data_IF_874514327677
#
_entry.id   IF_874514327677
#
_cell.length_a   1.000
_cell.length_b   1.000
_cell.length_c   1.000
_cell.angle_alpha   90.00
_cell.angle_beta   90.00
_cell.angle_gamma   90.00
#
_symmetry.space_group_name_H-M   'P 1'
#
loop_
_entity.id
_entity.type
_entity.pdbx_description
1 polymer ?
#
# COMPACT_ATOMS: atom_id res chain seq x y z
N UNK A 1 2.57 -28.93 2.51
CA UNK A 1 1.87 -28.59 1.36
C UNK A 1 1.14 -27.65 1.21
N UNK A 2 1.52 -26.72 0.83
CA UNK A 2 0.55 -25.56 0.08
C UNK A 2 -0.37 -25.55 -1.04
N UNK A 3 -2.24 -25.71 -0.55
CA UNK A 3 -2.53 -26.24 -1.47
C UNK A 3 -3.00 -25.83 -2.86
N UNK A 4 -3.49 -26.03 -3.95
CA UNK A 4 -3.14 -25.63 -5.17
C UNK A 4 -3.90 -24.27 -4.84
N UNK A 5 -5.07 -24.15 -4.07
CA UNK A 5 -6.28 -22.83 -4.14
C UNK A 5 -5.33 -21.57 -3.53
N UNK A 6 -4.05 -22.35 -2.59
CA UNK A 6 -3.75 -20.86 -2.08
C UNK A 6 -2.55 -20.37 -3.44
N UNK A 7 -2.17 -21.37 -4.62
CA UNK A 7 -1.14 -20.88 -5.76
C UNK A 7 -2.31 -20.26 -6.46
N UNK A 8 -3.65 -20.36 -6.91
CA UNK A 8 -4.67 -20.08 -7.26
C UNK A 8 -5.05 -18.40 -6.93
N UNK A 9 -5.23 -18.60 -5.95
CA UNK A 9 -5.38 -17.28 -5.22
C UNK A 9 -4.75 -16.55 -5.57
N UNK A 10 -3.27 -16.93 -5.18
CA UNK A 10 -2.02 -16.42 -5.33
C UNK A 10 -1.61 -16.02 -6.70
N UNK A 11 -1.86 -16.25 -8.02
CA UNK A 11 -1.57 -16.42 -9.04
C UNK A 11 -2.63 -14.92 -9.57
N UNK A 12 -3.84 -14.89 -9.40
CA UNK A 12 -4.42 -13.65 -9.49
C UNK A 12 -4.42 -12.29 -8.98
N UNK A 13 -3.67 -12.68 -7.52
CA UNK A 13 -2.81 -11.20 -7.06
C UNK A 13 -1.93 -11.27 -8.23
N UNK A 14 -2.15 -10.32 -9.19
CA UNK A 14 -1.26 -9.48 -10.19
C UNK A 14 -0.28 -8.93 -8.97
N UNK A 15 0.92 -9.24 -9.49
CA UNK A 15 2.38 -8.31 -8.50
C UNK A 15 2.32 -6.68 -9.19
N UNK A 16 1.46 -6.43 -8.29
CA UNK A 16 1.46 -4.61 -9.05
C UNK A 16 2.76 -3.78 -8.42
N UNK A 17 3.15 -3.78 -9.65
CA UNK A 17 4.44 -3.48 -10.12
C UNK A 17 4.63 -2.49 -11.39
N UNK A 18 5.41 -1.35 -11.37
CA UNK A 18 5.51 -0.60 -12.01
C UNK A 18 5.76 0.63 -11.24
N UNK A 19 5.39 1.64 -12.68
CA UNK A 19 6.12 2.90 -12.29
C UNK A 19 5.40 3.85 -12.05
N UNK A 20 5.15 4.88 -11.10
CA UNK A 20 4.60 6.34 -11.20
C UNK A 20 5.87 6.92 -10.36
N UNK A 21 5.03 8.38 -10.61
CA UNK A 21 5.31 9.50 -9.93
C UNK A 21 4.88 10.23 -8.31
N UNK A 22 6.25 9.93 -8.08
CA UNK A 22 6.08 9.85 -6.29
C UNK A 22 6.12 11.50 -6.39
N UNK A 23 5.44 12.17 -5.39
CA UNK A 23 5.53 13.22 -5.39
C UNK A 23 6.50 13.87 -3.80
N UNK A 24 7.82 14.62 -3.41
CA UNK A 24 8.22 14.20 -2.69
C UNK A 24 8.56 15.72 -2.18
N UNK A 25 8.57 16.55 -2.64
CA UNK A 25 8.80 17.99 -1.76
C UNK A 25 8.18 19.52 -2.86
N UNK A 26 7.86 20.54 -2.70
CA UNK A 26 8.13 21.39 -3.16
C UNK A 26 9.35 21.80 -4.37
N UNK A 27 10.42 21.51 -3.81
CA UNK A 27 12.02 21.94 -4.50
C UNK A 27 12.17 20.75 -5.89
N UNK A 28 11.88 19.50 -5.46
CA UNK A 28 11.92 18.64 -6.47
C UNK A 28 10.80 18.13 -7.11
N UNK A 29 9.99 18.42 -6.68
CA UNK A 29 8.41 18.42 -6.76
C UNK A 29 8.16 16.48 -7.04
N UNK A 30 7.04 16.22 -8.49
CA UNK A 30 7.41 15.00 -8.86
C UNK A 30 8.29 14.17 -9.32
N UNK A 31 9.02 13.28 -8.55
CA UNK A 31 9.76 12.28 -8.88
C UNK A 31 9.19 11.10 -9.70
N UNK A 32 10.22 10.11 -10.37
CA UNK A 32 9.68 8.86 -10.78
C UNK A 32 10.54 8.15 -9.76
N UNK A 33 9.83 6.97 -9.85
CA UNK A 33 9.92 5.82 -8.78
C UNK A 33 9.25 4.55 -9.38
N UNK A 34 9.97 3.04 -9.36
CA UNK A 34 9.44 1.74 -9.38
C UNK A 34 8.98 1.75 -8.60
N UNK A 35 7.40 1.06 -8.44
CA UNK A 35 7.03 0.90 -6.95
C UNK A 35 6.72 -0.69 -7.14
N UNK A 36 6.43 -1.56 -6.43
CA UNK A 36 6.38 -3.04 -5.82
C UNK A 36 5.45 -2.93 -4.73
N UNK A 37 4.20 -3.94 -5.14
CA UNK A 37 3.80 -4.36 -3.87
C UNK A 37 3.87 -5.76 -3.75
N UNK A 38 4.15 -6.31 -2.55
CA UNK A 38 3.84 -7.60 -2.01
C UNK A 38 2.45 -7.60 -1.36
N UNK A 39 1.87 -8.66 -1.79
CA UNK A 39 0.12 -8.90 -1.49
C UNK A 39 0.16 -9.70 -0.61
N UNK A 40 1.40 -10.36 -0.30
CA UNK A 40 1.08 -11.03 0.75
C UNK A 40 1.63 -10.90 2.30
N UNK A 41 2.69 -10.17 2.26
CA UNK A 41 2.98 -9.39 3.27
C UNK A 41 1.67 -7.56 3.54
N UNK A 42 1.50 -7.26 2.61
CA UNK A 42 0.67 -6.12 2.45
C UNK A 42 1.57 -4.71 2.44
N UNK A 43 2.77 -4.73 1.96
CA UNK A 43 3.67 -3.84 1.91
C UNK A 43 3.98 -3.37 0.41
N UNK A 44 3.62 -2.38 0.53
CA UNK A 44 4.14 -1.39 -0.32
C UNK A 44 5.52 -0.68 -0.29
N UNK A 45 6.24 -1.21 -1.80
CA UNK A 45 7.73 -0.62 -1.52
C UNK A 45 8.21 0.54 -3.02
N UNK A 46 8.81 1.43 -2.73
CA UNK A 46 8.99 2.05 -4.23
C UNK A 46 11.17 1.94 -4.07
N UNK A 47 11.51 2.35 -5.05
CA UNK A 47 12.67 2.41 -5.34
C UNK A 47 13.30 3.64 -5.94
N UNK A 48 14.26 4.08 -6.00
CA UNK A 48 15.17 5.02 -6.63
C UNK A 48 15.34 4.58 -8.00
N UNK A 49 15.21 5.13 -9.07
CA UNK A 49 14.92 4.35 -10.47
C UNK A 49 15.71 5.54 -11.61
N UNK A 50 16.63 5.17 -12.62
CA UNK A 50 16.99 6.52 -13.04
C UNK A 50 15.69 6.36 -14.72
N UNK A 51 15.81 7.36 -15.21
CA UNK A 51 14.62 6.99 -16.39
C UNK A 51 15.32 6.29 -17.80
N UNK A 52 14.74 5.17 -17.46
CA UNK A 52 15.29 4.12 -19.00
C UNK A 52 13.67 4.51 -19.93
N UNK A 53 14.62 4.11 -21.03
CA UNK A 53 13.87 4.12 -22.42
C UNK A 53 12.85 3.54 -22.32
N UNK A 54 12.38 2.34 -21.39
CA UNK A 54 11.85 1.33 -21.78
C UNK A 54 11.26 1.14 -19.71
N UNK A 55 10.14 0.97 -20.08
CA UNK A 55 9.13 1.15 -18.47
C UNK A 55 8.65 -0.61 -18.18
N UNK A 56 9.56 -1.17 -18.97
CA UNK A 56 9.16 -2.66 -18.85
C UNK A 56 10.66 -3.22 -17.87
N UNK A 57 12.04 -2.58 -18.08
CA UNK A 57 13.10 -2.73 -17.04
C UNK A 57 13.60 -1.32 -16.52
N UNK A 58 13.03 -1.16 -15.21
CA UNK A 58 13.66 0.02 -14.73
C UNK A 58 15.34 -0.30 -14.26
N UNK A 59 15.76 0.57 -14.42
CA UNK A 59 17.04 0.94 -13.96
C UNK A 59 16.90 1.22 -12.74
N UNK A 60 17.00 0.10 -11.33
CA UNK A 60 16.76 0.74 -9.88
C UNK A 60 18.13 0.91 -9.74
N UNK A 61 18.26 2.08 -8.78
CA UNK A 61 19.56 2.57 -7.90
C UNK A 61 19.68 1.84 -6.38
N UNK A 62 20.40 0.62 -6.61
CA UNK A 62 20.74 0.07 -5.50
C UNK A 62 20.21 -1.26 -5.12
N UNK A 63 19.98 -2.10 -4.20
CA UNK A 63 19.68 -3.10 -3.99
C UNK A 63 18.39 -3.06 -2.96
N UNK A 64 18.19 -1.98 -2.44
CA UNK A 64 17.28 -1.70 -0.90
C UNK A 64 16.01 -0.97 -1.65
N UNK A 65 14.85 -1.30 -1.38
CA UNK A 65 14.05 -0.42 -1.44
C UNK A 65 14.15 1.26 -0.32
N UNK A 66 13.94 2.31 -0.97
CA UNK A 66 14.25 3.40 -0.60
C UNK A 66 13.03 3.81 0.53
N UNK A 67 11.76 3.52 0.25
CA UNK A 67 11.20 3.26 1.88
C UNK A 67 9.91 2.58 1.14
N UNK A 68 9.37 1.77 2.19
CA UNK A 68 8.34 0.86 2.13
C UNK A 68 7.42 0.89 3.33
N UNK A 69 6.03 0.92 3.02
CA UNK A 69 5.01 1.33 3.85
C UNK A 69 3.67 0.10 3.64
N UNK A 70 3.03 -0.37 5.38
CA UNK A 70 2.46 -0.86 5.48
C UNK A 70 0.75 -0.46 4.59
N UNK A 71 -0.21 -1.45 4.03
CA UNK A 71 -1.21 -1.15 3.39
C UNK A 71 -2.68 -1.90 4.17
N UNK A 72 -2.02 -2.09 5.42
CA UNK A 72 -3.33 -2.75 6.44
C UNK A 72 -3.80 -1.36 7.04
N UNK A 73 -5.23 -0.87 6.54
CA UNK A 73 -5.56 0.26 7.49
C UNK A 73 -5.39 1.01 6.79
N UNK A 74 -4.66 1.33 5.44
CA UNK A 74 -4.24 2.17 4.59
C UNK A 74 -5.77 2.80 3.95
N UNK A 75 -5.46 4.11 3.92
CA UNK A 75 -6.61 4.59 3.09
C UNK A 75 -6.16 5.18 1.77
N UNK A 76 -6.89 4.56 0.27
CA UNK A 76 -6.78 4.82 -1.13
C UNK A 76 -7.80 5.74 -1.84
N UNK A 77 -7.16 7.16 -1.84
CA UNK A 77 -7.76 8.08 -2.50
C UNK A 77 -7.63 8.52 -3.98
N UNK A 78 -7.86 8.45 -4.85
CA UNK A 78 -8.19 9.22 -5.86
C UNK A 78 -8.29 10.24 -6.13
N UNK A 79 -7.47 11.53 -6.89
CA UNK A 79 -7.85 12.86 -6.96
C UNK A 79 -9.21 13.09 -7.90
N UNK A 80 -9.55 13.89 -7.34
CA UNK A 80 -10.64 14.60 -8.11
C UNK A 80 -10.50 15.65 -8.89
N UNK A 81 -9.42 16.25 -8.76
CA UNK A 81 -9.03 17.49 -9.77
C UNK A 81 -8.53 16.91 -10.86
N UNK A 82 -7.88 15.73 -11.23
CA UNK A 82 -7.57 15.44 -12.41
C UNK A 82 -7.52 13.62 -12.40
N UNK A 83 -7.53 13.27 -13.52
CA UNK A 83 -7.65 11.55 -13.72
C UNK A 83 -6.34 10.61 -13.26
N UNK A 84 -5.33 11.15 -13.17
CA UNK A 84 -4.01 10.55 -13.13
C UNK A 84 -3.62 10.08 -11.60
N UNK A 85 -3.91 11.34 -10.69
CA UNK A 85 -3.51 10.98 -9.48
C UNK A 85 -4.35 10.42 -8.19
N UNK A 86 -3.43 9.91 -7.29
CA UNK A 86 -3.89 9.65 -5.89
C UNK A 86 -2.82 9.24 -4.56
N UNK A 87 -3.64 9.16 -3.61
CA UNK A 87 -3.16 9.58 -2.44
C UNK A 87 -3.02 8.09 -1.71
N UNK A 88 -1.98 7.45 -0.92
CA UNK A 88 -2.02 6.30 0.13
C UNK A 88 -1.75 6.99 1.56
N UNK A 89 -2.71 6.86 2.16
CA UNK A 89 -2.90 7.61 3.09
C UNK A 89 -2.45 6.31 4.29
N UNK A 90 -1.69 5.98 5.17
CA UNK A 90 -1.23 4.74 5.55
C UNK A 90 -2.00 4.95 7.15
N UNK A 91 -1.92 3.87 7.57
CA UNK A 91 -2.00 3.64 8.70
C UNK A 91 -1.00 4.26 9.74
N UNK A 92 0.02 4.39 9.84
CA UNK A 92 1.09 4.74 10.57
C UNK A 92 1.28 6.99 10.37
N UNK A 93 0.01 6.96 9.78
CA UNK A 93 0.23 8.20 9.12
C UNK A 93 1.25 9.06 8.33
N UNK A 94 1.70 8.23 7.59
CA UNK A 94 2.63 8.27 6.25
C UNK A 94 1.82 8.17 5.14
N UNK A 95 1.81 9.32 4.70
CA UNK A 95 1.17 9.93 3.00
C UNK A 95 1.64 10.04 2.00
N UNK A 96 1.53 9.33 1.02
CA UNK A 96 1.85 9.13 -0.32
C UNK A 96 1.04 9.78 -1.75
N UNK A 97 1.53 10.83 -2.22
CA UNK A 97 1.17 11.45 -3.54
C UNK A 97 1.57 11.17 -4.50
N UNK A 98 0.64 10.21 -5.28
CA UNK A 98 1.22 9.16 -6.45
C UNK A 98 0.61 9.74 -7.34
N UNK A 99 1.09 9.32 -8.76
CA UNK A 99 0.71 10.15 -9.88
C UNK A 99 0.88 8.78 -11.45
N UNK A 100 -0.29 8.09 -11.61
CA UNK A 100 -0.02 6.98 -12.63
C UNK A 100 0.57 8.28 -14.34
N UNK A 101 0.82 6.89 -15.12
CA UNK A 101 0.77 7.79 -16.85
C UNK A 101 -0.35 7.97 -17.12
N UNK A 102 -1.68 7.17 -17.01
CA UNK A 102 -2.57 7.44 -17.70
C UNK A 102 -3.61 7.58 -16.51
N UNK A 103 -5.06 7.53 -17.22
CA UNK A 103 -6.56 7.10 -15.94
C UNK A 103 -6.42 5.97 -15.88
N UNK A 104 -6.12 4.63 -17.09
CA UNK A 104 -6.97 3.55 -16.56
C UNK A 104 -5.83 3.05 -15.62
N UNK A 105 -4.48 2.95 -16.09
CA UNK A 105 -2.85 3.07 -15.02
C UNK A 105 -3.29 3.56 -13.88
N UNK A 106 -4.21 4.44 -13.35
CA UNK A 106 -4.29 5.28 -12.35
C UNK A 106 -5.32 4.34 -11.29
N UNK A 107 -6.42 3.66 -12.29
CA UNK A 107 -7.68 3.14 -11.89
C UNK A 107 -6.58 1.74 -11.05
N UNK A 108 -6.19 0.88 -12.19
CA UNK A 108 -5.67 -0.15 -11.92
C UNK A 108 -4.82 -0.50 -10.57
N UNK A 109 -4.02 0.79 -10.89
CA UNK A 109 -3.48 1.01 -9.33
C UNK A 109 -3.93 1.01 -7.81
N UNK A 110 -5.35 1.89 -8.20
CA UNK A 110 -6.00 2.17 -7.11
C UNK A 110 -6.46 0.65 -6.60
N UNK A 111 -7.29 0.28 -7.76
CA UNK A 111 -8.60 -1.03 -7.65
C UNK A 111 -7.63 -2.09 -6.73
N UNK A 112 -6.61 -2.25 -7.31
CA UNK A 112 -5.47 -3.35 -7.23
C UNK A 112 -5.22 -3.07 -5.16
N UNK A 113 -4.38 -1.62 -4.99
CA UNK A 113 -4.14 -1.42 -3.63
C UNK A 113 -5.70 -1.14 -2.63
N UNK A 114 -6.37 -1.21 -3.11
CA UNK A 114 -7.77 -1.18 -2.55
C UNK A 114 -7.99 -2.54 -1.76
N UNK A 115 -7.51 -3.39 -2.69
CA UNK A 115 -8.00 -4.90 -3.10
C UNK A 115 -6.92 -5.71 -1.44
N UNK A 116 -5.95 -5.21 -1.89
CA UNK A 116 -4.91 -5.50 -0.71
C UNK A 116 -4.82 -4.92 0.90
N UNK A 117 -5.52 -4.32 0.81
CA UNK A 117 -5.83 -3.16 1.81
C UNK A 117 -7.17 -4.06 2.62
N UNK A 118 -8.03 -4.41 1.72
CA UNK A 118 -9.39 -5.18 2.46
C UNK A 118 -8.64 -6.45 2.90
N UNK A 119 -7.96 -7.23 1.97
CA UNK A 119 -7.59 -8.67 2.34
C UNK A 119 -6.77 -8.65 3.69
N UNK A 120 -5.92 -7.31 3.91
CA UNK A 120 -5.10 -7.02 5.67
C UNK A 120 -5.97 -6.01 6.46
N UNK A 121 -6.90 -5.84 5.78
CA UNK A 121 -7.57 -5.34 7.45
C UNK A 121 -8.57 -6.51 8.32
N UNK A 122 -8.96 -7.27 7.38
CA UNK A 122 -9.88 -8.36 8.12
C UNK A 122 -8.65 -9.28 8.97
N UNK A 123 -7.35 -9.41 8.72
CA UNK A 123 -6.39 -10.13 9.58
C UNK A 123 -5.77 -9.49 10.75
N UNK A 124 -5.99 -8.25 10.44
CA UNK A 124 -5.57 -7.44 11.31
C UNK A 124 -6.45 -7.14 12.31
N UNK A 125 -8.12 -6.71 12.32
CA UNK A 125 -8.88 -7.03 13.03
C UNK A 125 -9.01 -8.38 13.67
N UNK A 126 -8.88 -9.26 13.60
CA UNK A 126 -9.12 -10.38 13.88
C UNK A 126 -8.03 -11.13 15.06
N UNK A 127 -7.27 -9.94 15.17
CA UNK A 127 -5.87 -9.95 16.37
C UNK A 127 -6.29 -9.15 17.54
N UNK A 128 -7.75 -8.37 17.43
CA UNK A 128 -8.12 -7.87 18.85
C UNK A 128 -8.78 -8.79 19.70
N UNK A 129 -8.24 -9.38 20.72
CA UNK A 129 -8.97 -10.13 22.19
C UNK A 129 -9.91 -8.98 22.71
N UNK A 130 -10.70 -9.53 22.74
CA UNK A 130 -11.53 -9.06 23.69
C UNK A 130 -11.13 -8.75 25.33
N UNK A 131 -10.97 -7.67 25.31
CA UNK A 131 -11.15 -7.50 27.49
C UNK A 131 -10.64 -5.63 27.67
N UNK A 132 -12.32 -5.40 27.83
CA UNK A 132 -12.28 -3.93 28.27
C UNK A 132 -13.39 -3.66 28.60
N UNK A 133 -14.74 -4.62 28.92
CA UNK A 133 -15.62 -4.62 29.27
C UNK A 133 -15.63 -4.94 30.83
N UNK A 134 -14.45 -5.06 31.44
CA UNK A 134 -14.64 -6.00 33.00
C UNK A 134 -13.84 -5.60 33.99
N UNK A 135 -14.11 -3.52 33.81
CA UNK A 135 -13.04 -2.88 35.18
C UNK A 135 -13.68 -1.47 35.76
N UNK A 136 -14.93 -1.68 35.08
CA UNK A 136 -15.93 -0.40 36.18
C UNK A 136 -16.88 -1.75 37.28
N UNK A 137 -16.95 -2.99 37.43
CA UNK A 137 -17.92 -4.03 38.97
C UNK A 137 -16.90 -3.80 39.80
N UNK A 138 -15.63 -3.21 40.05
CA UNK A 138 -14.86 -3.63 41.06
C UNK A 138 -14.43 -2.18 42.14
N UNK A 139 -15.48 -1.46 42.44
CA UNK A 139 -15.12 -0.92 43.70
C UNK A 139 -16.59 -1.30 44.28
N UNK A 140 -17.25 -2.19 45.06
CA UNK A 140 -17.72 -2.41 46.17
C UNK A 140 -17.14 -3.01 47.14
N UNK A 141 -16.88 -2.67 48.16
CA UNK A 141 -15.84 -3.15 49.57
C UNK A 141 -14.83 -2.95 49.93
N UNK A 142 -14.10 -2.03 50.92
CA UNK A 142 -13.41 -2.23 51.64
C UNK A 142 -13.70 -0.62 52.46
N UNK A 143 -13.91 -0.75 53.70
CA UNK A 143 -14.04 0.93 54.85
C UNK A 143 -14.56 1.91 54.86
#
# INVERSE_FOLDING_TARGET
MESNLSRILNMNRHQLSGQLYKYTNVMKGWQYRWFTVDAQAGLLSYYLCEPANDDSNPNIVGNAPRGQVHLAGAVICPSDEDSKTFTVNCASGDMMKLRAGDARARQEWVDGLRAIVESHSNTTASLAPRDQLAAYDAFGAAR
#
